data_IF_835500787655
#
_entry.id   IF_835500787655
#
_cell.length_a   1.000
_cell.length_b   1.000
_cell.length_c   1.000
_cell.angle_alpha   90.00
_cell.angle_beta   90.00
_cell.angle_gamma   90.00
#
_symmetry.space_group_name_H-M   'P 1'
#
loop_
_entity.id
_entity.type
_entity.pdbx_description
1 polymer ?
#
# COMPACT_ATOMS: atom_id res chain seq x y z
N UNK A 1 -9.60 8.00 1.20
CA UNK A 1 -8.21 8.65 2.11
C UNK A 1 -8.97 10.20 2.49
N UNK A 2 -8.87 11.25 1.63
CA UNK A 2 -9.50 12.64 2.37
C UNK A 2 -10.80 12.93 3.01
N UNK A 3 -11.80 12.06 2.45
CA UNK A 3 -12.97 12.43 3.10
C UNK A 3 -12.88 12.00 4.38
N UNK A 4 -12.32 10.41 4.52
CA UNK A 4 -12.33 10.07 5.72
C UNK A 4 -11.64 10.78 6.82
N UNK A 5 -10.07 11.23 6.35
CA UNK A 5 -9.37 12.05 7.42
C UNK A 5 -10.61 13.20 7.70
N UNK A 6 -11.11 13.72 7.06
CA UNK A 6 -11.78 15.04 7.32
C UNK A 6 -13.09 14.73 8.46
N UNK A 7 -13.30 13.30 8.71
CA UNK A 7 -14.31 13.17 9.66
C UNK A 7 -13.36 12.33 10.57
N UNK A 8 -12.66 11.73 10.42
CA UNK A 8 -12.15 10.90 11.59
C UNK A 8 -10.40 11.50 12.29
N UNK A 9 -9.84 12.02 11.77
CA UNK A 9 -8.58 13.24 12.09
C UNK A 9 -7.49 11.86 11.80
N UNK A 10 -6.76 11.70 12.92
CA UNK A 10 -6.01 11.02 13.44
C UNK A 10 -6.19 9.63 13.69
N UNK A 11 -7.52 8.93 13.84
CA UNK A 11 -7.75 7.86 13.77
C UNK A 11 -7.37 7.19 12.52
N UNK A 12 -7.67 7.65 11.72
CA UNK A 12 -6.78 7.57 10.00
C UNK A 12 -5.70 6.92 9.57
N UNK A 13 -5.36 5.80 9.44
CA UNK A 13 -3.71 5.21 8.92
C UNK A 13 -3.80 4.87 7.98
N UNK A 14 -3.65 5.20 6.43
CA UNK A 14 -3.48 5.01 5.09
C UNK A 14 -1.79 4.18 5.25
N UNK A 15 -2.29 2.88 4.74
CA UNK A 15 -1.01 2.09 4.07
C UNK A 15 -1.18 2.24 2.65
N UNK A 16 0.61 2.66 2.26
CA UNK A 16 0.19 2.55 0.98
C UNK A 16 1.77 1.39 0.88
N UNK A 17 1.40 0.61 -0.29
CA UNK A 17 2.46 -0.40 -0.71
C UNK A 17 2.71 0.36 -1.99
N UNK A 18 4.06 0.66 -1.90
CA UNK A 18 4.59 0.68 -3.53
C UNK A 18 5.14 -0.91 -3.56
N UNK A 19 4.52 -1.51 -5.11
CA UNK A 19 4.95 -2.91 -5.01
C UNK A 19 6.07 -2.38 -6.40
N UNK A 20 6.51 -1.40 -6.89
CA UNK A 20 7.66 -1.21 -7.96
C UNK A 20 6.76 -1.34 -8.95
N UNK A 21 5.61 -1.44 -9.37
CA UNK A 21 5.00 -1.47 -11.07
C UNK A 21 4.21 -0.14 -10.86
N UNK A 22 4.78 1.12 -10.22
CA UNK A 22 4.01 2.16 -10.70
C UNK A 22 5.08 2.57 -11.28
N UNK A 23 4.14 4.40 -11.99
CA UNK A 23 4.96 5.57 -13.28
C UNK A 23 6.28 5.24 -11.94
N UNK A 24 7.50 6.36 -13.23
CA UNK A 24 8.02 7.11 -12.42
C UNK A 24 7.55 8.24 -11.64
N UNK A 25 8.00 8.31 -10.28
CA UNK A 25 7.79 9.10 -9.33
C UNK A 25 6.54 9.54 -8.66
N UNK A 26 5.72 8.43 -9.01
CA UNK A 26 4.31 8.47 -8.38
C UNK A 26 4.22 8.18 -7.37
N UNK A 27 4.80 7.32 -6.47
CA UNK A 27 5.20 7.00 -5.24
C UNK A 27 5.25 8.36 -4.14
N UNK A 28 6.07 9.01 -4.79
CA UNK A 28 6.55 10.40 -4.13
C UNK A 28 5.38 11.46 -4.54
N UNK A 29 5.03 11.67 -5.54
CA UNK A 29 3.88 12.33 -5.40
C UNK A 29 2.74 12.01 -4.80
N UNK A 30 2.28 10.95 -4.47
CA UNK A 30 1.34 10.40 -3.52
C UNK A 30 1.92 10.70 -2.09
N UNK A 31 2.72 10.59 -1.67
CA UNK A 31 3.48 10.60 -0.03
C UNK A 31 3.40 12.22 -0.29
N UNK A 32 3.74 12.84 -0.88
CA UNK A 32 3.81 14.69 -0.97
C UNK A 32 2.28 15.28 -0.85
N UNK A 33 1.55 14.80 -1.63
CA UNK A 33 -0.25 14.83 -1.70
C UNK A 33 -0.45 14.67 -0.25
N UNK A 34 -0.27 13.56 0.97
CA UNK A 34 -0.88 13.19 1.63
C UNK A 34 0.01 13.68 3.12
N UNK A 35 0.99 13.78 2.85
CA UNK A 35 1.98 14.72 4.07
C UNK A 35 1.25 15.83 4.39
N UNK A 36 0.88 16.99 4.43
CA UNK A 36 0.71 17.98 5.02
C UNK A 36 -0.93 17.74 5.01
N UNK A 37 -2.00 16.70 5.25
CA UNK A 37 -3.25 15.99 5.58
C UNK A 37 -2.95 15.70 6.89
N UNK A 38 -2.41 15.68 7.97
CA UNK A 38 -2.15 15.02 9.35
C UNK A 38 -2.85 13.95 9.60
N UNK A 39 -3.32 13.08 8.56
CA UNK A 39 -3.31 11.37 8.53
C UNK A 39 -1.94 10.88 8.85
N UNK A 40 -2.14 9.10 9.41
CA UNK A 40 -1.10 8.65 9.87
C UNK A 40 -0.47 8.09 7.92
N UNK A 41 0.25 8.30 7.23
CA UNK A 41 0.79 7.87 6.38
C UNK A 41 1.97 6.42 6.56
N UNK A 42 1.64 5.49 5.99
CA UNK A 42 3.04 4.53 6.04
C UNK A 42 3.07 4.42 4.71
N UNK A 43 4.19 4.62 4.01
CA UNK A 43 4.84 3.98 2.52
C UNK A 43 5.61 2.81 3.21
N UNK A 44 5.05 1.50 2.40
CA UNK A 44 5.93 0.17 2.17
C UNK A 44 6.54 0.27 0.75
N UNK A 45 7.81 0.32 1.11
CA UNK A 45 8.38 -0.61 0.10
C UNK A 45 8.49 -1.71 0.04
N UNK A 46 7.43 -2.10 -1.48
CA UNK A 46 7.70 -4.30 -1.44
C UNK A 46 8.16 -4.29 -2.74
N UNK A 47 9.25 -3.17 -3.74
CA UNK A 47 9.67 -3.48 -4.91
C UNK A 47 10.34 -4.41 -5.21
N UNK A 48 10.98 -5.29 -4.82
CA UNK A 48 11.76 -6.41 -4.32
C UNK A 48 11.01 -7.72 -4.39
N UNK A 49 9.81 -7.60 -3.03
CA UNK A 49 9.42 -8.61 -2.69
C UNK A 49 7.90 -8.95 -4.12
N UNK A 50 7.76 -7.64 -4.99
CA UNK A 50 7.03 -8.08 -5.94
C UNK A 50 7.88 -8.58 -7.25
N UNK A 51 8.57 -8.10 -7.53
CA UNK A 51 9.80 -8.08 -8.84
C UNK A 51 10.67 -10.02 -8.75
N UNK A 52 11.00 -10.27 -7.18
CA UNK A 52 11.19 -11.35 -6.96
C UNK A 52 10.17 -12.36 -7.28
N UNK A 53 8.63 -11.95 -6.98
CA UNK A 53 7.82 -12.85 -7.01
C UNK A 53 6.98 -13.28 -8.59
N UNK A 54 7.46 -11.97 -9.12
CA UNK A 54 6.86 -11.74 -10.61
C UNK A 54 7.97 -12.51 -11.92
N UNK A 55 9.68 -13.05 -11.25
CA UNK A 55 10.72 -13.59 -11.55
C UNK A 55 10.35 -14.96 -12.62
N UNK A 56 10.27 -14.81 -13.90
CA UNK A 56 9.62 -15.89 -14.52
C UNK A 56 8.61 -16.40 -14.64
N UNK A 57 7.54 -15.32 -13.70
CA UNK A 57 6.23 -15.61 -14.59
C UNK A 57 5.84 -14.72 -16.17
N UNK A 58 5.36 -15.80 -17.00
CA UNK A 58 5.10 -15.17 -18.55
C UNK A 58 3.38 -15.50 -18.76
N UNK A 59 2.75 -16.22 -17.71
CA UNK A 59 1.24 -16.13 -17.99
C UNK A 59 0.44 -14.96 -17.48
N UNK A 60 -0.62 -14.20 -17.98
CA UNK A 60 -0.74 -12.46 -17.40
C UNK A 60 -1.63 -13.06 -16.36
N UNK A 61 -2.41 -13.89 -16.15
CA UNK A 61 -3.40 -14.48 -15.43
C UNK A 61 -2.55 -14.79 -13.65
N UNK A 62 -1.55 -15.91 -13.92
CA UNK A 62 -0.53 -16.12 -12.70
C UNK A 62 -0.08 -14.56 -11.78
N UNK A 63 0.40 -13.95 -12.86
CA UNK A 63 0.79 -12.32 -12.55
C UNK A 63 -0.08 -12.01 -11.79
N UNK A 64 -1.26 -11.74 -12.20
CA UNK A 64 -2.24 -10.91 -11.34
C UNK A 64 -2.62 -11.87 -10.24
N UNK A 65 -2.71 -12.92 -10.06
CA UNK A 65 -2.68 -13.53 -8.89
C UNK A 65 -1.69 -13.66 -8.00
N UNK A 66 -0.40 -13.52 -8.48
CA UNK A 66 0.60 -13.36 -7.61
C UNK A 66 0.91 -12.12 -7.43
N UNK A 67 0.69 -10.78 -7.96
CA UNK A 67 0.39 -9.38 -7.55
C UNK A 67 -0.40 -9.39 -6.60
N UNK A 68 -2.01 -9.54 -6.88
CA UNK A 68 -2.74 -9.59 -5.71
C UNK A 68 -2.90 -10.06 -4.31
N UNK A 69 -2.33 -11.48 -4.06
CA UNK A 69 -1.34 -12.53 -3.32
C UNK A 69 -0.83 -11.66 -2.71
N UNK A 70 0.45 -11.33 -3.48
CA UNK A 70 1.50 -10.33 -2.54
C UNK A 70 1.00 -9.20 -1.76
N UNK A 71 0.06 -8.36 -2.66
CA UNK A 71 -0.42 -7.16 -2.09
C UNK A 71 -1.27 -7.45 -0.43
N UNK A 72 -2.33 -8.46 -0.52
CA UNK A 72 -2.28 -8.72 0.53
C UNK A 72 -1.63 -8.96 1.91
N UNK A 73 -1.01 -9.83 1.28
CA UNK A 73 0.01 -10.45 2.67
C UNK A 73 0.91 -8.88 3.01
N UNK A 74 1.40 -8.31 2.32
CA UNK A 74 1.99 -7.39 2.72
C UNK A 74 1.13 -6.06 3.40
N UNK A 75 0.11 -5.98 3.27
CA UNK A 75 -1.38 -5.42 3.68
C UNK A 75 -1.23 -5.76 5.03
N UNK A 76 -1.03 -7.26 4.88
CA UNK A 76 -2.02 -7.87 6.61
C UNK A 76 -0.35 -7.58 7.61
N UNK A 77 0.76 -7.84 6.96
CA UNK A 77 2.05 -7.62 7.34
C UNK A 77 1.87 -6.24 8.13
N UNK A 78 1.63 -4.73 7.93
CA UNK A 78 1.69 -3.55 8.23
C UNK A 78 0.70 -3.56 9.31
N UNK A 79 -0.68 -4.13 8.68
CA UNK A 79 -1.61 -3.91 9.70
C UNK A 79 -2.02 -4.53 11.05
N UNK A 80 -1.59 -5.99 11.22
CA UNK A 80 -0.46 -6.49 12.56
C UNK A 80 0.31 -5.56 13.03
N UNK A 81 1.08 -4.66 12.80
CA UNK A 81 2.18 -3.71 13.35
C UNK A 81 1.23 -2.90 13.70
N UNK A 82 0.38 -2.53 13.52
CA UNK A 82 -1.05 -1.14 13.96
C UNK A 82 -1.35 -1.52 14.66
N UNK A 83 -1.57 -3.11 14.89
CA UNK A 83 -2.88 -3.57 16.18
C UNK A 83 -3.92 -3.76 15.61
N UNK A 84 -4.96 -3.60 16.74
CA UNK A 84 -6.06 -3.89 16.51
C UNK A 84 -6.54 -2.43 15.74
N UNK A 85 -7.37 -2.94 14.68
CA UNK A 85 -8.28 -1.89 13.64
C UNK A 85 -9.83 -2.64 13.18
N UNK A 86 -10.68 -1.16 13.67
CA UNK A 86 -12.48 -2.26 13.75
C UNK A 86 -12.93 -1.75 12.01
N UNK A 87 -12.11 -1.07 11.45
CA UNK A 87 -12.76 -0.65 10.29
C UNK A 87 -11.80 -0.81 9.18
N UNK A 88 -11.87 -1.67 7.97
CA UNK A 88 -11.22 -1.31 6.79
C UNK A 88 -12.47 -0.69 5.77
N UNK A 89 -11.73 0.86 5.19
CA UNK A 89 -12.35 1.62 4.21
C UNK A 89 -11.62 2.02 3.01
#
# INVERSE_FOLDING_TARGET
>A
AALISKAVGDQLTCIFVDHGLMRKNEGDEVEAAFKDSGMHFIRVDAEKRFLDKLAGLEDPEAKRKAIGEEFIRVFEDEGRKIGSVDFLA
#
